data_IF_380544912303
#
_entry.id   IF_380544912303
#
_cell.length_a   1.000
_cell.length_b   1.000
_cell.length_c   1.000
_cell.angle_alpha   90.00
_cell.angle_beta   90.00
_cell.angle_gamma   90.00
#
_symmetry.space_group_name_H-M   'P 1'
#
loop_
_entity.id
_entity.type
_entity.pdbx_description
1 polymer ?
#
# COMPACT_ATOMS: atom_id res chain seq x y z
N UNK A 1 18.60 -7.37 -7.11
CA UNK A 1 17.10 -7.45 -7.42
C UNK A 1 16.37 -6.12 -7.90
N UNK A 2 14.90 -6.09 -8.54
CA UNK A 2 14.61 -5.24 -9.06
C UNK A 2 12.88 -5.53 -7.91
N UNK A 3 13.09 -4.29 -7.35
CA UNK A 3 12.45 -4.33 -6.08
C UNK A 3 11.13 -3.14 -6.95
N UNK A 4 10.12 -3.50 -6.63
CA UNK A 4 9.05 -2.76 -7.15
C UNK A 4 8.31 -1.99 -5.92
N UNK A 5 8.50 -0.80 -5.34
CA UNK A 5 7.61 -0.60 -4.75
C UNK A 5 6.62 0.23 -4.49
N UNK A 6 5.32 -0.11 -3.53
CA UNK A 6 4.00 0.65 -4.02
C UNK A 6 3.66 1.40 -2.42
N UNK A 7 3.90 2.66 -2.97
CA UNK A 7 3.30 3.90 -1.90
C UNK A 7 1.63 4.29 -2.03
N UNK A 8 1.49 4.94 -0.37
CA UNK A 8 -0.12 5.15 -0.51
C UNK A 8 -0.44 6.78 -0.88
N UNK A 9 0.96 7.56 -1.38
CA UNK A 9 1.17 8.87 -1.64
C UNK A 9 2.04 8.95 -2.45
N UNK A 10 2.42 9.71 -3.13
CA UNK A 10 3.52 10.17 -3.48
C UNK A 10 4.68 10.98 -2.26
N UNK A 11 5.78 9.98 -2.40
CA UNK A 11 6.89 10.23 -1.38
C UNK A 11 7.32 11.62 -1.04
N UNK A 12 7.37 12.41 -1.84
CA UNK A 12 7.40 14.31 -2.00
C UNK A 12 6.58 15.00 -1.89
N UNK A 13 6.93 16.57 -1.22
CA UNK A 13 7.60 16.31 0.09
C UNK A 13 7.34 15.60 1.07
N UNK A 14 8.41 15.96 1.68
CA UNK A 14 8.57 14.65 3.21
C UNK A 14 7.84 15.52 4.54
N UNK A 15 6.37 15.97 4.16
CA UNK A 15 5.57 16.76 5.35
C UNK A 15 4.78 16.04 5.99
N UNK A 16 5.01 14.59 6.11
CA UNK A 16 4.47 13.56 6.61
C UNK A 16 5.07 12.49 7.03
N UNK A 17 4.93 11.99 8.21
CA UNK A 17 5.60 10.81 8.42
C UNK A 17 5.77 9.46 7.40
N UNK A 18 4.53 9.56 6.89
CA UNK A 18 4.10 7.61 5.87
C UNK A 18 5.20 8.50 4.71
N UNK A 19 5.22 9.50 4.36
CA UNK A 19 6.43 10.39 2.79
C UNK A 19 7.83 10.47 3.41
N UNK A 20 8.34 10.74 4.52
CA UNK A 20 9.04 10.68 5.19
C UNK A 20 9.60 9.66 5.40
N UNK A 21 9.21 8.71 5.82
CA UNK A 21 9.77 6.74 5.67
C UNK A 21 9.94 6.68 4.47
N UNK A 22 9.19 6.49 3.55
CA UNK A 22 8.41 5.85 2.14
C UNK A 22 10.16 6.80 1.66
N UNK A 23 10.41 7.70 1.79
CA UNK A 23 11.67 8.61 0.58
C UNK A 23 12.42 8.39 1.79
N UNK A 24 12.81 7.63 2.51
CA UNK A 24 14.12 7.10 3.41
C UNK A 24 14.48 5.92 3.15
N UNK A 25 13.34 5.12 2.93
CA UNK A 25 13.23 3.71 2.27
C UNK A 25 13.78 3.59 0.64
N UNK A 26 12.84 4.17 -0.19
CA UNK A 26 13.13 4.16 -1.16
C UNK A 26 15.42 4.83 -1.69
N UNK A 27 15.65 5.79 -0.78
CA UNK A 27 16.95 5.93 -0.87
C UNK A 27 17.69 5.22 -0.11
N UNK A 28 17.90 4.33 0.91
CA UNK A 28 18.74 3.21 1.01
C UNK A 28 18.40 2.10 0.52
N UNK A 29 16.88 1.78 -0.44
CA UNK A 29 17.66 0.33 -1.12
C UNK A 29 17.63 0.77 -2.53
N UNK A 30 17.66 2.13 -3.32
CA UNK A 30 18.01 2.07 -4.25
C UNK A 30 19.84 2.24 -4.35
N UNK A 31 20.33 1.99 -3.03
CA UNK A 31 21.66 1.60 -3.29
C UNK A 31 21.99 0.39 -3.03
N UNK A 32 20.79 -0.40 -2.99
CA UNK A 32 21.38 -1.96 -3.12
C UNK A 32 20.73 -2.33 -4.30
N UNK A 33 19.54 -2.10 -5.08
CA UNK A 33 18.59 -2.84 -5.69
C UNK A 33 18.17 -1.45 -6.64
N UNK A 34 17.68 -2.04 -8.15
CA UNK A 34 16.63 -1.55 -8.90
C UNK A 34 15.59 -1.19 -8.46
N UNK A 35 15.38 -0.02 -7.69
CA UNK A 35 13.84 0.44 -7.84
C UNK A 35 13.16 1.00 -8.64
N UNK A 36 11.50 0.26 -8.61
CA UNK A 36 10.71 1.09 -9.37
C UNK A 36 9.68 1.71 -8.49
N UNK A 37 9.53 2.41 -8.47
CA UNK A 37 8.60 3.28 -7.44
C UNK A 37 6.80 3.56 -7.96
N UNK A 38 5.97 2.63 -7.49
CA UNK A 38 4.73 3.05 -7.92
C UNK A 38 3.89 4.10 -6.78
N UNK A 39 3.80 5.00 -7.04
CA UNK A 39 2.99 6.01 -6.43
C UNK A 39 1.34 6.69 -6.32
N UNK A 40 0.86 5.94 -5.42
CA UNK A 40 -0.45 6.56 -5.32
C UNK A 40 -0.37 8.08 -5.44
N UNK A 41 -1.70 9.17 -6.42
CA UNK A 41 -1.83 10.14 -6.01
C UNK A 41 -3.16 10.89 -6.27
N UNK A 42 -3.82 11.47 -5.55
CA UNK A 42 -5.00 12.28 -6.19
C UNK A 42 -4.83 13.81 -6.91
N UNK A 43 -3.31 13.91 -6.95
CA UNK A 43 -3.37 15.51 -7.30
C UNK A 43 -2.11 15.38 -8.52
N UNK A 44 -1.97 16.15 -9.19
CA UNK A 44 -0.89 16.51 -10.26
C UNK A 44 0.25 16.59 -9.16
N UNK A 45 1.48 15.80 -9.81
CA UNK A 45 2.96 16.29 -9.14
C UNK A 45 3.69 16.72 -9.48
N UNK A 46 4.07 18.00 -9.13
CA UNK A 46 5.54 19.05 -9.46
C UNK A 46 6.33 18.61 -10.18
N UNK A 47 6.95 18.52 -11.33
CA UNK A 47 8.00 18.10 -12.02
C UNK A 47 9.17 18.09 -11.07
N UNK A 48 9.55 19.17 -10.29
CA UNK A 48 10.53 18.95 -9.59
C UNK A 48 10.56 17.83 -8.69
N UNK A 49 9.38 17.55 -7.77
CA UNK A 49 9.01 16.34 -7.08
C UNK A 49 9.20 15.66 -7.69
N UNK A 50 8.82 15.23 -9.05
CA UNK A 50 9.01 13.67 -9.74
C UNK A 50 10.54 13.47 -10.09
N UNK A 51 11.28 14.44 -10.34
CA UNK A 51 12.95 15.07 -10.68
C UNK A 51 13.49 14.04 -9.46
N UNK A 52 13.36 14.22 -8.01
CA UNK A 52 13.86 13.77 -6.84
C UNK A 52 13.86 12.40 -6.98
N UNK A 53 12.37 12.02 -7.57
CA UNK A 53 12.27 10.14 -7.17
C UNK A 53 12.97 9.58 -8.17
N UNK A 54 13.61 10.33 -9.54
CA UNK A 54 13.46 9.58 -10.74
C UNK A 54 15.35 9.58 -10.12
N UNK A 55 15.94 10.78 -9.90
CA UNK A 55 16.87 10.31 -9.59
C UNK A 55 17.73 9.53 -8.83
N UNK A 56 17.05 8.67 -8.10
CA UNK A 56 16.52 7.80 -6.81
C UNK A 56 16.67 6.28 -7.38
N UNK A 57 15.15 6.59 -8.17
CA UNK A 57 14.58 5.17 -8.62
C UNK A 57 15.00 5.04 -10.06
N UNK A 58 15.00 3.76 -10.83
CA UNK A 58 15.00 3.09 -11.56
C UNK A 58 14.21 3.42 -12.79
N UNK A 59 13.07 3.46 -12.43
CA UNK A 59 11.70 4.13 -12.81
C UNK A 59 11.01 4.78 -11.86
N UNK A 60 9.65 5.82 -12.19
CA UNK A 60 8.70 6.13 -11.27
C UNK A 60 7.07 6.02 -11.78
N UNK A 61 6.48 5.18 -11.34
CA UNK A 61 5.20 5.47 -11.99
C UNK A 61 3.86 6.13 -11.32
N UNK A 62 3.23 6.70 -11.97
CA UNK A 62 2.47 8.30 -10.79
C UNK A 62 1.33 7.42 -11.55
N UNK A 63 0.41 6.70 -10.09
CA UNK A 63 -0.79 5.88 -10.43
C UNK A 63 -1.98 7.22 -10.17
N UNK A 64 -2.95 7.26 -10.68
CA UNK A 64 -3.54 8.81 -10.36
C UNK A 64 -5.12 8.04 -9.99
N UNK A 65 -5.58 8.56 -8.58
CA UNK A 65 -6.81 8.13 -8.27
C UNK A 65 -7.87 9.41 -8.73
N UNK A 66 -8.84 9.06 -9.04
CA UNK A 66 -10.20 10.07 -9.22
C UNK A 66 -10.60 10.23 -8.06
N UNK A 67 -11.47 11.34 -7.52
CA UNK A 67 -12.43 10.92 -6.93
C UNK A 67 -13.72 9.88 -6.99
N UNK A 68 -13.97 9.33 -8.09
CA UNK A 68 -15.25 8.91 -8.63
C UNK A 68 -14.51 7.50 -8.58
N UNK A 69 -13.17 7.21 -8.75
CA UNK A 69 -12.10 6.34 -8.44
C UNK A 69 -12.69 5.67 -6.94
N UNK A 70 -12.24 6.68 -6.02
CA UNK A 70 -12.00 6.43 -4.53
C UNK A 70 -13.57 6.06 -3.75
N UNK A 71 -14.36 7.31 -4.62
CA UNK A 71 -15.86 6.66 -4.31
C UNK A 71 -16.48 5.33 -4.44
N UNK A 72 -16.35 4.49 -5.57
CA UNK A 72 -16.78 3.27 -5.94
C UNK A 72 -16.00 2.38 -5.39
N UNK A 73 -14.40 2.34 -4.90
CA UNK A 73 -13.99 1.51 -3.89
C UNK A 73 -14.56 1.56 -2.71
N UNK A 74 -14.82 2.93 -2.08
CA UNK A 74 -15.16 2.91 -0.84
C UNK A 74 -16.64 2.01 -0.89
N UNK A 75 -17.74 2.57 -1.44
CA UNK A 75 -18.96 1.81 -1.65
C UNK A 75 -19.00 0.35 -1.84
N UNK A 76 -17.92 -0.27 -2.81
CA UNK A 76 -17.61 -1.68 -2.61
C UNK A 76 -17.13 -2.74 -1.33
N UNK A 77 -16.35 -1.92 -1.28
CA UNK A 77 -15.60 -2.18 0.28
C UNK A 77 -16.09 -3.67 1.13
N UNK A 78 -17.23 -3.02 1.96
CA UNK A 78 -18.31 -3.44 2.33
C UNK A 78 -18.73 -5.30 1.52
N UNK A 79 -18.70 -5.10 0.00
CA UNK A 79 -19.14 -6.30 -0.44
C UNK A 79 -18.01 -7.28 -0.70
N UNK A 80 -16.97 -6.73 -0.41
CA UNK A 80 -15.65 -7.34 -0.63
C UNK A 80 -15.06 -7.58 0.40
N UNK A 81 -15.60 -7.63 1.60
CA UNK A 81 -15.50 -7.78 3.24
C UNK A 81 -14.03 -6.88 3.77
N UNK A 82 -13.83 -5.66 3.25
CA UNK A 82 -12.41 -4.69 3.30
C UNK A 82 -13.08 -4.13 4.31
N UNK A 83 -12.03 -3.35 4.94
CA UNK A 83 -11.75 -2.29 5.46
C UNK A 83 -12.33 -0.98 4.74
N UNK A 84 -12.90 0.18 5.26
CA UNK A 84 -13.08 1.21 4.21
C UNK A 84 -12.18 2.08 3.78
N UNK A 85 -10.85 2.25 4.62
CA UNK A 85 -9.54 2.63 4.56
C UNK A 85 -9.00 1.54 3.23
N UNK A 86 -8.94 0.63 3.25
CA UNK A 86 -8.51 -0.54 2.34
C UNK A 86 -9.18 0.17 1.03
N UNK A 87 -10.56 0.07 1.15
CA UNK A 87 -11.82 0.48 0.05
C UNK A 87 -10.88 1.56 -0.46
N UNK A 88 -10.89 2.66 0.16
CA UNK A 88 -10.74 4.02 -0.39
C UNK A 88 -9.20 3.92 -1.43
N UNK A 89 -8.33 3.11 -1.23
CA UNK A 89 -7.07 3.02 -1.76
C UNK A 89 -7.71 1.90 -2.85
N UNK A 90 -8.56 0.90 -3.22
CA UNK A 90 -8.59 0.29 -3.60
C UNK A 90 -9.61 0.56 -4.81
N UNK A 91 -9.68 1.06 -6.17
CA UNK A 91 -10.46 0.89 -7.04
C UNK A 91 -9.97 0.03 -8.28
N UNK A 92 -11.19 -0.39 -9.14
CA UNK A 92 -10.69 -1.65 -10.05
C UNK A 92 -9.75 -1.10 -11.25
N UNK A 93 -9.76 0.14 -11.57
CA UNK A 93 -8.94 1.01 -12.49
C UNK A 93 -7.54 0.78 -11.88
N UNK A 94 -7.26 1.36 -10.40
CA UNK A 94 -5.74 1.48 -9.67
C UNK A 94 -5.16 -0.11 -9.83
N UNK A 95 -6.33 -0.65 -9.57
CA UNK A 95 -5.70 -2.30 -9.60
C UNK A 95 -5.25 -3.09 -10.78
N UNK A 96 -6.04 -2.90 -11.86
CA UNK A 96 -5.55 -3.08 -12.98
C UNK A 96 -4.02 -2.44 -13.74
N UNK A 97 -4.39 -1.03 -13.31
CA UNK A 97 -3.21 -0.13 -14.00
C UNK A 97 -1.60 -0.86 -13.00
N UNK A 98 -1.94 -0.98 -11.81
CA UNK A 98 -0.29 -1.24 -10.79
C UNK A 98 -0.48 -2.92 -11.47
N UNK A 99 -1.33 -3.49 -11.76
CA UNK A 99 -1.23 -5.09 -12.00
C UNK A 99 -0.25 -4.81 -13.67
N UNK A 100 -0.57 -3.92 -14.65
CA UNK A 100 -0.09 -3.73 -15.84
C UNK A 100 1.37 -3.74 -15.57
N UNK A 101 1.45 -2.47 -14.90
CA UNK A 101 3.21 -1.61 -14.34
C UNK A 101 3.76 -2.96 -13.85
N UNK A 102 3.42 -3.97 -13.06
CA UNK A 102 3.94 -5.22 -12.68
C UNK A 102 4.68 -6.49 -13.47
N UNK A 103 3.15 -6.61 -14.47
CA UNK A 103 3.66 -7.45 -15.46
C UNK A 103 4.55 -6.88 -16.57
N UNK A 104 4.51 -5.56 -16.39
CA UNK A 104 5.85 -4.84 -17.26
C UNK A 104 7.20 -4.44 -17.00
N UNK A 105 6.72 -4.39 -15.99
CA UNK A 105 8.30 -4.34 -15.06
C UNK A 105 8.68 -5.42 -14.49
N UNK A 106 8.66 -6.80 -14.52
CA UNK A 106 8.49 -7.79 -13.78
C UNK A 106 9.69 -8.08 -12.90
N UNK A 107 9.25 -7.45 -11.15
CA UNK A 107 10.11 -7.52 -10.64
C UNK A 107 10.34 -8.73 -9.68
N UNK A 108 11.75 -8.61 -9.37
CA UNK A 108 11.97 -9.85 -8.26
C UNK A 108 10.47 -9.96 -7.02
N UNK A 109 10.65 -8.47 -6.74
CA UNK A 109 9.85 -8.58 -5.26
C UNK A 109 8.82 -7.15 -4.97
N UNK A 110 7.96 -6.95 -4.57
CA UNK A 110 6.60 -5.98 -4.32
C UNK A 110 7.19 -5.78 -2.85
N UNK A 111 7.03 -4.68 -2.93
CA UNK A 111 7.06 -4.07 -1.65
C UNK A 111 5.59 -2.99 -1.11
N UNK A 112 4.79 -3.18 -0.62
CA UNK A 112 3.86 -2.59 -0.26
C UNK A 112 4.18 -1.61 1.15
N UNK A 113 3.82 -0.09 0.72
CA UNK A 113 4.09 0.80 2.18
C UNK A 113 2.93 0.83 2.79
N UNK A 114 2.52 0.22 4.01
CA UNK A 114 1.14 -0.05 4.73
C UNK A 114 0.22 -0.52 4.63
N UNK A 115 -0.42 -1.01 5.17
CA UNK A 115 -1.87 -1.96 4.80
C UNK A 115 -2.75 -0.97 3.61
N UNK A 116 -2.40 0.00 3.24
CA UNK A 116 -3.47 0.44 2.24
C UNK A 116 -3.22 -0.08 0.97
N UNK A 117 -2.34 -0.33 1.04
CA UNK A 117 -1.46 -0.95 -0.22
C UNK A 117 -1.17 -2.07 -0.81
N UNK A 118 -1.93 -3.07 0.54
CA UNK A 118 -1.60 -4.36 0.61
C UNK A 118 -2.44 -5.43 -0.97
N UNK A 119 -3.63 -4.87 -0.38
CA UNK A 119 -4.55 -5.49 -1.65
C UNK A 119 -3.91 -5.19 -3.12
N UNK A 120 -3.24 -4.33 -3.69
CA UNK A 120 -2.93 -3.90 -4.71
C UNK A 120 -1.79 -5.64 -5.31
N UNK A 121 -1.05 -5.99 -4.20
CA UNK A 121 0.02 -7.03 -4.57
C UNK A 121 -1.03 -8.39 -4.56
N UNK A 122 -2.32 -8.34 -4.19
CA UNK A 122 -3.07 -9.36 -3.85
C UNK A 122 -3.16 -10.38 -5.47
N UNK A 123 -2.82 -11.68 -5.30
CA UNK A 123 -2.78 -12.58 -6.69
C UNK A 123 -1.83 -11.73 -8.15
N UNK A 124 -1.00 -11.11 -7.11
CA UNK A 124 0.13 -11.64 -8.10
C UNK A 124 1.29 -12.39 -7.96
N UNK A 125 1.92 -13.04 -9.36
CA UNK A 125 2.82 -14.42 -8.92
C UNK A 125 4.11 -13.88 -8.34
N UNK A 126 4.22 -12.55 -7.52
CA UNK A 126 5.78 -12.36 -7.57
C UNK A 126 5.84 -12.48 -5.85
N UNK A 127 6.83 -12.75 -5.03
CA UNK A 127 7.04 -12.40 -3.08
C UNK A 127 7.03 -11.40 -3.36
N UNK A 128 5.38 -11.02 -2.02
CA UNK A 128 5.59 -9.64 -1.59
C UNK A 128 5.41 -9.54 0.02
N UNK A 129 5.75 -8.05 0.22
CA UNK A 129 6.38 -7.81 1.71
C UNK A 129 5.04 -6.81 1.76
N UNK A 130 4.49 -6.39 2.83
CA UNK A 130 3.81 -5.63 3.79
C UNK A 130 4.52 -4.97 4.45
N UNK A 131 4.96 -3.51 4.58
CA UNK A 131 5.19 -2.77 5.72
C UNK A 131 4.21 -1.87 6.49
N UNK A 132 3.85 -3.16 7.56
CA UNK A 132 3.03 -2.57 8.98
C UNK A 132 3.70 -1.21 9.73
N UNK A 133 3.85 0.25 9.38
CA UNK A 133 4.19 0.93 9.94
C UNK A 133 3.56 1.46 11.04
N UNK A 134 2.05 1.59 11.31
CA UNK A 134 1.52 1.36 12.29
C UNK A 134 0.33 0.25 12.72
N UNK A 135 0.74 -0.32 14.10
CA UNK A 135 -0.86 -0.59 14.52
C UNK A 135 -1.99 -0.05 14.83
N UNK A 136 -2.36 0.61 13.53
CA UNK A 136 -4.10 1.37 13.71
C UNK A 136 -4.98 0.61 14.59
N UNK A 137 -5.63 -0.59 14.15
CA UNK A 137 -6.25 -1.69 14.93
C UNK A 137 -6.05 -1.38 16.44
N UNK A 138 -4.83 -1.50 16.36
CA UNK A 138 -4.30 -1.52 18.21
C UNK A 138 -4.41 -0.10 18.55
N UNK A 139 -4.10 0.60 17.96
CA UNK A 139 -4.45 2.36 18.44
C UNK A 139 -5.86 2.54 18.70
N UNK A 140 -6.59 2.54 17.29
CA UNK A 140 -8.12 2.72 17.59
C UNK A 140 -9.08 1.80 18.64
N UNK A 141 -8.67 0.90 19.13
CA UNK A 141 -8.92 -0.17 20.52
C UNK A 141 -8.81 0.48 21.34
N UNK A 142 -7.25 1.12 21.68
CA UNK A 142 -6.86 1.76 22.66
C UNK A 142 -8.24 2.79 22.67
N UNK A 143 -8.25 3.74 21.59
CA UNK A 143 -9.08 4.95 21.99
C UNK A 143 -10.21 4.66 22.34
N UNK A 144 -10.89 4.03 21.72
CA UNK A 144 -12.55 3.47 21.93
C UNK A 144 -12.45 2.98 23.42
N UNK A 145 -11.48 2.06 23.98
CA UNK A 145 -11.50 1.64 25.77
C UNK A 145 -11.47 2.75 26.29
N UNK A 146 -10.77 3.98 26.04
CA UNK A 146 -10.60 5.49 26.62
C UNK A 146 -12.00 6.43 26.28
N UNK A 147 -12.43 6.38 25.58
CA UNK A 147 -13.29 7.13 25.01
C UNK A 147 -14.88 6.88 25.55
N UNK A 148 -16.02 7.88 25.98
CA UNK A 148 -17.16 7.60 26.51
C UNK A 148 -18.55 8.18 25.51
N UNK A 149 -19.40 7.61 25.52
CA UNK A 149 -20.44 8.09 24.93
C UNK A 149 -20.38 7.79 23.10
N UNK A 150 -20.64 8.41 22.51
CA UNK A 150 -20.63 8.84 21.22
C UNK A 150 -19.51 8.95 20.31
N UNK A 151 -18.32 9.12 21.18
CA UNK A 151 -16.44 8.72 21.00
C UNK A 151 -16.62 7.38 20.67
N UNK A 152 -16.55 6.91 21.61
CA UNK A 152 -16.64 5.06 21.80
C UNK A 152 -17.33 4.65 20.64
N UNK A 153 -18.63 4.96 19.99
CA UNK A 153 -19.00 4.22 18.84
C UNK A 153 -18.03 4.28 17.60
N UNK A 154 -17.53 5.64 17.57
CA UNK A 154 -17.06 6.18 16.15
C UNK A 154 -15.32 5.65 16.16
N UNK A 155 -14.87 5.37 17.78
CA UNK A 155 -13.50 4.66 17.82
C UNK A 155 -13.65 3.02 17.68
N UNK A 156 -14.72 2.42 17.90
CA UNK A 156 -15.20 0.89 18.04
C UNK A 156 -15.15 0.56 16.52
N UNK A 157 -16.27 1.24 15.70
CA UNK A 157 -16.51 1.50 14.36
C UNK A 157 -14.79 1.62 13.67
N UNK A 158 -14.36 2.23 13.89
CA UNK A 158 -13.04 2.35 13.25
C UNK A 158 -11.92 1.14 13.59
N UNK A 159 -11.82 0.93 14.66
CA UNK A 159 -11.33 -0.30 15.16
C UNK A 159 -11.46 -1.95 14.33
N UNK A 160 -13.18 -1.75 14.35
CA UNK A 160 -13.74 -3.11 13.50
C UNK A 160 -13.37 -3.32 11.35
N UNK A 161 -13.35 -1.53 11.21
CA UNK A 161 -13.16 -1.08 9.88
C UNK A 161 -11.22 -1.55 9.57
N UNK A 162 -10.71 -1.54 10.82
CA UNK A 162 -9.28 -1.65 10.52
C UNK A 162 -8.85 -3.70 10.91
N UNK A 163 -9.78 -4.25 11.29
CA UNK A 163 -9.19 -5.44 11.59
C UNK A 163 -8.53 -6.06 10.56
N UNK A 164 -7.36 -7.15 10.60
CA UNK A 164 -6.21 -8.04 10.25
C UNK A 164 -6.59 -8.65 9.13
N UNK A 165 -6.84 -8.40 7.65
CA UNK A 165 -7.00 -9.09 7.07
C UNK A 165 -6.07 -10.38 6.98
N UNK A 166 -6.68 -11.35 7.60
CA UNK A 166 -6.22 -13.20 7.61
C UNK A 166 -6.08 -13.23 5.74
N UNK A 167 -4.62 -13.45 6.72
CA UNK A 167 -3.51 -14.41 5.42
C UNK A 167 -3.85 -15.34 5.61
N UNK A 168 -4.69 -16.44 4.46
CA UNK A 168 -4.22 -17.69 4.52
C UNK A 168 -3.09 -17.72 3.91
N UNK A 169 -2.24 -18.50 4.62
CA UNK A 169 -1.17 -19.31 4.35
C UNK A 169 -1.23 -19.73 3.48
N UNK A 170 -0.41 -20.07 1.73
CA UNK A 170 -0.07 -20.58 0.65
C UNK A 170 0.66 -21.50 1.36
N UNK A 171 0.06 -22.77 1.21
CA UNK A 171 0.37 -24.09 1.35
C UNK A 171 1.44 -24.74 0.50
N UNK A 172 2.78 -24.10 0.94
CA UNK A 172 4.23 -24.72 0.32
C UNK A 172 4.63 -25.60 0.47
N UNK A 173 4.04 -26.74 -0.74
CA UNK A 173 4.67 -27.72 -0.80
C UNK A 173 6.00 -27.96 -0.77
N UNK A 174 5.99 -28.95 0.55
CA UNK A 174 7.95 -29.60 1.11
C UNK A 174 7.83 -30.14 -0.24
N UNK A 175 9.04 -30.20 -0.81
CA UNK A 175 10.14 -30.46 -1.70
C UNK A 175 10.30 -31.79 -0.47
N UNK A 176 10.50 -33.08 -0.82
CA UNK A 176 11.22 -34.23 0.15
C UNK A 176 12.74 -33.96 -0.85
N UNK A 177 13.27 -33.52 0.46
CA UNK A 177 15.31 -34.25 -0.27
C UNK A 177 15.03 -35.08 -0.64
N UNK A 178 15.50 -35.75 -1.68
CA UNK A 178 16.36 -37.18 -2.13
C UNK A 178 17.59 -37.64 -1.09
N UNK A 179 17.49 -38.85 -0.32
CA UNK A 179 19.10 -38.92 0.40
C UNK A 179 20.15 -39.27 -0.27
#
# INVERSE_FOLDING_TARGET
MKLLLVTSRFPYPIERGDKLRAYHQIRQLAGRHEVVLVALTEHDVPAEHLARLEALCARVHVVRRSRLTTLRGVATAPLKRLPLQVGYFQAPAVQAEVRAIVERERPDHVYCQLVRTAELARGLQCPSTIDYQDAFSAAARRRAAHAEGMAALRHSRSARAMAPLRHRPTSHSRHPHPA
#
